data_IF_759422090750
#
_entry.id   IF_759422090750
#
_cell.length_a   1.000
_cell.length_b   1.000
_cell.length_c   1.000
_cell.angle_alpha   90.00
_cell.angle_beta   90.00
_cell.angle_gamma   90.00
#
_symmetry.space_group_name_H-M   'P 1'
#
loop_
_entity.id
_entity.type
_entity.pdbx_description
1 polymer ?
#
# COMPACT_ATOMS: atom_id res chain seq x y z
N UNK A 1 0.29 -0.35 -15.27
CA UNK A 1 0.76 0.94 -14.49
C UNK A 1 1.04 0.26 -13.01
N UNK A 2 -0.06 -0.18 -12.56
CA UNK A 2 -0.56 -1.22 -11.58
C UNK A 2 0.34 -2.02 -11.12
N UNK A 3 0.53 -3.11 -11.68
CA UNK A 3 1.86 -3.85 -11.25
C UNK A 3 3.53 -3.36 -11.55
N UNK A 4 3.29 -2.39 -11.71
CA UNK A 4 5.33 -1.94 -11.80
C UNK A 4 4.46 -0.51 -10.77
N UNK A 5 3.84 -0.03 -10.35
CA UNK A 5 4.07 0.74 -9.07
C UNK A 5 4.09 0.07 -7.98
N UNK A 6 3.44 -1.14 -7.87
CA UNK A 6 3.17 -1.95 -6.87
C UNK A 6 4.45 -2.92 -6.73
N UNK A 7 5.04 -3.01 -7.82
CA UNK A 7 6.69 -3.78 -7.58
C UNK A 7 7.67 -2.77 -6.89
N UNK A 8 7.62 -1.33 -7.36
CA UNK A 8 8.85 -0.74 -6.77
C UNK A 8 8.44 -0.43 -5.58
N UNK A 9 6.57 -0.03 -5.07
CA UNK A 9 6.54 0.54 -3.93
C UNK A 9 6.97 -0.69 -2.50
N UNK A 10 6.49 -1.81 -3.23
CA UNK A 10 6.93 -2.88 -2.39
C UNK A 10 8.32 -2.90 -2.02
N UNK A 11 9.17 -3.22 -3.25
CA UNK A 11 10.68 -2.80 -3.01
C UNK A 11 11.43 -1.81 -1.92
N UNK A 12 10.93 -0.14 -2.17
CA UNK A 12 11.00 0.29 -1.22
C UNK A 12 10.81 0.34 0.33
N UNK A 13 9.30 0.00 -0.11
CA UNK A 13 9.26 -0.38 1.62
C UNK A 13 9.87 -1.85 2.35
N UNK A 14 10.88 -2.51 1.53
CA UNK A 14 11.50 -3.13 1.80
C UNK A 14 13.08 -3.24 2.64
N UNK A 15 13.38 -1.68 2.04
CA UNK A 15 14.91 -1.17 2.01
C UNK A 15 14.72 -0.08 3.18
N UNK A 16 13.58 0.41 3.41
CA UNK A 16 13.13 1.57 4.50
C UNK A 16 14.20 1.46 5.48
N UNK A 17 14.36 0.01 6.26
CA UNK A 17 15.60 0.32 7.11
C UNK A 17 17.31 0.66 6.85
N UNK A 18 17.40 0.65 5.65
CA UNK A 18 18.70 1.75 5.13
C UNK A 18 18.48 2.98 5.67
N UNK A 19 17.11 3.77 5.75
CA UNK A 19 17.10 5.06 6.08
C UNK A 19 16.67 5.10 7.26
N UNK A 20 16.60 4.12 8.24
CA UNK A 20 16.34 4.15 10.03
C UNK A 20 14.15 4.02 10.17
N UNK A 21 13.78 3.75 9.26
CA UNK A 21 12.72 3.54 9.07
C UNK A 21 12.01 1.70 8.95
N UNK A 22 10.86 1.47 9.79
CA UNK A 22 10.82 0.18 9.68
C UNK A 22 10.35 -0.50 8.49
N UNK A 23 10.93 -1.66 8.27
CA UNK A 23 10.23 -3.00 7.19
C UNK A 23 8.92 -2.57 6.71
N UNK A 24 8.03 -2.32 6.06
CA UNK A 24 6.84 -2.44 5.57
C UNK A 24 6.56 -3.83 4.84
N UNK A 25 6.52 -5.08 5.32
CA UNK A 25 6.37 -6.19 4.77
C UNK A 25 5.18 -6.69 3.95
N UNK A 26 4.34 -5.89 3.68
CA UNK A 26 2.24 -5.60 3.56
C UNK A 26 2.18 -7.17 2.45
N UNK A 27 2.80 -7.62 1.45
CA UNK A 27 2.51 -9.02 1.03
C UNK A 27 2.92 -9.78 1.47
N UNK A 28 3.57 -10.07 2.94
CA UNK A 28 3.55 -11.25 3.74
C UNK A 28 2.23 -11.03 4.77
N UNK A 29 2.05 -10.06 5.06
CA UNK A 29 0.75 -9.25 6.22
C UNK A 29 -0.39 -9.78 5.35
N UNK A 30 -0.52 -9.79 3.73
CA UNK A 30 -1.50 -10.03 3.09
C UNK A 30 -1.54 -11.98 2.96
N UNK A 31 -0.71 -12.01 3.19
CA UNK A 31 0.11 -13.76 2.70
C UNK A 31 -0.84 -14.82 4.01
N UNK A 32 -0.22 -14.00 5.12
CA UNK A 32 -0.56 -14.66 6.35
C UNK A 32 -1.97 -14.19 6.43
N UNK A 33 -2.62 -13.28 6.56
CA UNK A 33 -4.42 -13.56 6.57
C UNK A 33 -4.56 -14.01 5.53
N UNK A 34 -4.36 -14.48 4.45
CA UNK A 34 -4.71 -15.06 3.12
C UNK A 34 -5.00 -16.28 3.26
N UNK A 35 -4.16 -17.04 4.02
CA UNK A 35 -3.42 -18.60 4.27
C UNK A 35 -3.99 -18.93 5.65
N UNK A 36 -4.55 -17.79 6.29
CA UNK A 36 -5.38 -18.35 7.67
C UNK A 36 -6.63 -18.03 7.89
N UNK A 37 -7.19 -16.87 7.38
CA UNK A 37 -8.97 -16.88 6.91
C UNK A 37 -9.42 -17.78 7.23
N UNK A 38 -9.29 -18.94 7.05
CA UNK A 38 -10.27 -20.34 7.18
C UNK A 38 -10.00 -21.15 8.55
N UNK A 39 -8.94 -20.41 9.38
CA UNK A 39 -8.94 -21.17 10.82
C UNK A 39 -9.11 -20.38 11.87
N UNK A 40 -9.83 -18.88 11.38
CA UNK A 40 -10.55 -18.29 12.60
C UNK A 40 -9.21 -17.43 13.02
N UNK A 41 -7.52 -17.08 11.98
CA UNK A 41 -7.07 -16.50 12.86
C UNK A 41 -7.26 -14.58 12.07
N UNK A 42 -6.81 -13.53 13.26
CA UNK A 42 -6.85 -12.72 12.98
C UNK A 42 -5.56 -12.06 13.60
N UNK A 43 -5.30 -10.58 12.91
CA UNK A 43 -4.16 -10.05 13.44
C UNK A 43 -4.03 -9.52 14.69
N UNK A 44 -5.68 -9.91 15.82
CA UNK A 44 -5.78 -9.62 17.35
C UNK A 44 -5.31 -10.53 18.31
N UNK A 45 -5.36 -11.81 17.55
CA UNK A 45 -4.63 -12.87 17.87
C UNK A 45 -3.29 -13.42 17.64
N UNK A 46 -2.85 -12.57 16.94
CA UNK A 46 -1.29 -12.48 16.96
C UNK A 46 0.04 -12.63 17.35
N UNK A 47 0.53 -13.71 17.98
CA UNK A 47 1.61 -13.70 19.13
C UNK A 47 2.78 -13.34 18.04
N UNK A 48 4.34 -13.32 18.51
CA UNK A 48 5.24 -13.52 18.19
C UNK A 48 5.79 -14.39 17.96
N UNK A 49 6.09 -15.07 16.87
CA UNK A 49 5.96 -16.29 16.29
C UNK A 49 4.65 -16.94 15.28
N UNK A 50 3.99 -16.17 15.36
CA UNK A 50 2.80 -16.26 14.60
C UNK A 50 2.40 -16.01 13.49
N UNK A 51 3.47 -15.02 12.87
CA UNK A 51 3.89 -14.81 11.34
C UNK A 51 4.96 -15.85 10.98
N UNK A 52 4.71 -16.94 11.09
CA UNK A 52 5.61 -17.69 10.01
C UNK A 52 5.94 -17.63 8.78
N UNK A 53 6.89 -17.22 8.47
CA UNK A 53 7.14 -17.08 6.61
C UNK A 53 6.85 -18.81 5.98
N UNK A 54 6.07 -18.69 5.27
CA UNK A 54 5.92 -19.89 4.58
C UNK A 54 6.23 -19.65 3.41
N UNK A 55 6.23 -20.28 2.35
CA UNK A 55 6.52 -20.42 0.82
C UNK A 55 4.84 -19.62 0.47
N UNK A 56 4.02 -20.61 1.00
CA UNK A 56 2.79 -20.37 0.52
C UNK A 56 2.10 -18.95 1.03
N UNK A 57 2.57 -18.40 2.04
CA UNK A 57 2.11 -17.45 2.79
C UNK A 57 2.95 -15.94 1.90
N UNK A 58 3.94 -16.78 0.88
CA UNK A 58 4.77 -15.75 0.59
C UNK A 58 4.59 -15.20 -0.92
N UNK A 59 3.81 -16.15 -1.43
CA UNK A 59 3.02 -16.29 -2.74
C UNK A 59 2.31 -15.90 -2.82
N UNK A 60 0.98 -16.31 -1.63
CA UNK A 60 -0.71 -15.53 -1.72
C UNK A 60 -0.54 -13.86 -1.12
N UNK A 61 0.77 -14.17 -0.36
CA UNK A 61 0.18 -12.67 -0.27
C UNK A 61 0.84 -11.55 -1.17
N UNK A 62 1.89 -11.93 -2.26
CA UNK A 62 2.40 -11.43 -3.48
C UNK A 62 1.29 -11.40 -4.47
N UNK A 63 0.17 -12.08 -4.56
CA UNK A 63 -0.38 -12.25 -5.41
C UNK A 63 -1.57 -11.34 -4.91
N UNK A 64 -2.14 -11.50 -3.41
CA UNK A 64 -3.24 -10.45 -3.81
C UNK A 64 -2.81 -9.11 -3.30
N UNK A 65 -1.25 -8.57 -3.00
CA UNK A 65 -1.10 -7.21 -3.12
C UNK A 65 -1.01 -6.61 -4.57
N UNK A 66 0.04 -7.92 -5.54
CA UNK A 66 -0.88 -7.34 -7.17
C UNK A 66 -1.31 -6.74 -7.28
N UNK A 67 -2.59 -7.83 -7.06
CA UNK A 67 -3.54 -7.64 -7.60
C UNK A 67 -4.79 -6.35 -6.62
N UNK A 68 -4.15 -5.79 -5.36
CA UNK A 68 -4.39 -4.89 -4.77
C UNK A 68 -3.96 -3.65 -5.84
N UNK A 69 -2.69 -3.83 -6.12
CA UNK A 69 -2.18 -2.68 -6.96
C UNK A 69 -2.66 -2.86 -8.38
N UNK A 70 -3.11 -3.22 -9.29
CA UNK A 70 -3.89 -3.31 -10.16
C UNK A 70 -5.50 -2.81 -9.86
N UNK A 71 -5.75 -2.77 -8.85
CA UNK A 71 -7.28 -2.54 -8.46
C UNK A 71 -7.34 -1.26 -8.10
N UNK A 72 -6.47 -0.76 -7.21
CA UNK A 72 -6.11 1.04 -6.71
C UNK A 72 -5.46 1.61 -8.09
N UNK A 73 -4.70 1.05 -9.21
CA UNK A 73 -4.10 1.81 -10.21
C UNK A 73 -5.52 1.80 -11.43
N UNK A 74 -6.75 1.01 -11.20
CA UNK A 74 -8.01 1.19 -11.81
C UNK A 74 -8.73 2.12 -11.17
N UNK A 75 -9.05 2.14 -10.24
CA UNK A 75 -10.06 3.26 -9.60
C UNK A 75 -9.29 4.56 -9.78
N UNK A 76 -8.17 4.71 -9.59
CA UNK A 76 -6.98 5.92 -9.76
C UNK A 76 -7.52 6.10 -11.02
N UNK A 77 -7.77 5.94 -12.26
CA UNK A 77 -7.43 5.77 -13.43
C UNK A 77 -8.84 5.79 -14.20
N UNK A 78 -10.13 5.49 -13.40
CA UNK A 78 -11.61 5.86 -13.65
C UNK A 78 -12.31 6.70 -12.65
N UNK A 79 -12.04 6.57 -11.43
CA UNK A 79 -12.85 7.23 -10.62
C UNK A 79 -12.19 9.04 -10.34
N UNK A 80 -10.96 8.70 -10.39
CA UNK A 80 -10.07 9.89 -9.13
C UNK A 80 -9.02 10.78 -10.75
N UNK A 81 -8.99 10.07 -11.54
CA UNK A 81 -8.23 10.91 -12.09
C UNK A 81 -8.94 11.97 -13.18
N UNK A 82 -9.78 11.51 -13.34
CA UNK A 82 -11.23 12.60 -14.63
C UNK A 82 -11.63 13.60 -13.79
N UNK A 83 -12.10 12.68 -12.11
CA UNK A 83 -12.82 14.14 -11.58
C UNK A 83 -12.33 15.16 -11.03
N UNK A 84 -10.74 14.94 -10.75
CA UNK A 84 -10.41 15.89 -9.97
C UNK A 84 -9.15 16.85 -11.11
N UNK A 85 -9.73 18.71 -10.57
CA UNK A 85 -9.40 19.58 -11.58
C UNK A 85 -7.84 19.37 -11.42
N UNK A 86 -6.76 19.06 -11.40
CA UNK A 86 -5.25 19.09 -11.13
C UNK A 86 -4.90 18.66 -13.21
N UNK A 87 -4.03 19.43 -13.88
CA UNK A 87 -3.22 19.02 -14.65
C UNK A 87 -2.34 18.02 -14.58
N UNK A 88 -1.34 17.71 -13.61
CA UNK A 88 -0.27 17.12 -13.28
C UNK A 88 -1.04 16.04 -12.81
N UNK A 89 -1.03 14.59 -13.91
CA UNK A 89 -1.08 13.62 -13.00
C UNK A 89 -0.28 12.78 -12.29
N UNK A 90 1.37 13.20 -12.13
CA UNK A 90 2.07 12.84 -10.45
C UNK A 90 1.22 13.57 -9.71
N UNK A 91 0.50 14.90 -9.67
CA UNK A 91 -0.25 15.47 -8.41
C UNK A 91 -0.80 14.53 -7.96
N UNK A 92 -2.01 14.10 -9.18
CA UNK A 92 -2.93 13.80 -8.85
C UNK A 92 -2.41 12.15 -8.28
N UNK A 93 -1.38 11.27 -8.70
CA UNK A 93 -1.01 9.82 -8.28
C UNK A 93 -0.51 10.45 -6.87
N UNK A 94 0.29 11.37 -6.23
CA UNK A 94 0.62 11.85 -4.97
C UNK A 94 -0.58 12.02 -3.96
N UNK A 95 -1.60 13.05 -4.31
CA UNK A 95 -2.91 13.18 -3.74
C UNK A 95 -3.46 11.52 -3.43
N UNK A 96 -3.69 10.80 -4.56
CA UNK A 96 -4.22 9.41 -4.04
C UNK A 96 -3.41 8.50 -3.53
N UNK A 97 -2.52 8.56 -3.38
CA UNK A 97 -1.51 7.95 -2.44
C UNK A 97 -1.60 8.29 -0.81
N UNK A 98 -1.86 9.80 -0.81
CA UNK A 98 -2.41 10.47 0.76
C UNK A 98 -3.77 9.80 0.72
N UNK A 99 -4.90 9.72 -0.16
CA UNK A 99 -5.56 8.94 0.57
C UNK A 99 -5.65 7.62 0.46
N UNK A 100 -5.05 6.64 0.28
CA UNK A 100 -4.40 5.64 0.29
C UNK A 100 -3.67 5.16 1.54
N UNK A 101 -2.81 6.01 1.75
CA UNK A 101 -2.55 5.70 3.39
C UNK A 101 -3.42 6.41 4.48
N UNK A 102 -4.51 7.79 4.27
CA UNK A 102 -5.35 7.61 5.09
C UNK A 102 -6.32 6.27 5.33
N UNK A 103 -6.58 5.51 4.48
CA UNK A 103 -7.50 4.27 4.48
C UNK A 103 -6.56 3.01 5.07
N UNK A 104 -5.02 3.00 4.61
CA UNK A 104 -4.05 2.25 4.83
C UNK A 104 -3.92 2.32 6.97
N UNK A 105 -3.32 3.44 7.05
CA UNK A 105 -2.94 3.90 8.48
C UNK A 105 -4.32 4.23 9.30
N UNK A 106 -5.60 4.54 8.48
CA UNK A 106 -6.87 4.99 9.88
C UNK A 106 -7.54 3.79 9.94
N UNK A 107 -7.48 2.64 8.65
CA UNK A 107 -8.55 1.60 9.03
C UNK A 107 -7.78 0.08 8.66
N UNK A 108 -6.86 -0.04 7.83
CA UNK A 108 -6.60 -1.05 7.81
C UNK A 108 -5.48 -1.77 8.18
N UNK A 109 -4.70 -1.22 8.73
CA UNK A 109 -4.03 -1.42 9.74
C UNK A 109 -4.31 -1.25 11.49
N UNK A 110 -4.98 -0.55 11.60
CA UNK A 110 -5.83 -0.42 13.31
C UNK A 110 -7.14 -1.50 13.41
N UNK A 111 -7.40 -2.31 12.05
CA UNK A 111 -8.83 -2.99 12.19
C UNK A 111 -8.78 -4.43 11.28
N UNK A 112 -8.23 -4.53 10.47
CA UNK A 112 -7.54 -5.63 9.66
C UNK A 112 -6.59 -6.46 9.80
N UNK A 113 -5.60 -5.34 10.03
CA UNK A 113 -3.95 -6.06 10.09
C UNK A 113 -3.43 -6.45 11.70
N UNK A 114 -4.08 -5.36 12.36
CA UNK A 114 -3.10 -5.82 13.91
C UNK A 114 -4.45 -5.03 14.98
N UNK A 115 -5.66 -5.51 15.02
CA UNK A 115 -6.43 -5.17 15.59
C UNK A 115 -6.25 -5.09 17.45
N UNK A 116 -6.93 -4.18 17.74
CA UNK A 116 -6.65 -3.79 19.44
C UNK A 116 -5.31 -3.61 19.89
N UNK A 117 -4.28 -3.19 18.62
CA UNK A 117 -2.94 -3.13 19.27
C UNK A 117 -2.39 -1.93 19.29
N UNK A 118 -3.24 -1.04 19.11
CA UNK A 118 -3.13 0.49 19.54
C UNK A 118 -2.54 0.86 18.02
N UNK A 119 -2.13 0.26 17.01
CA UNK A 119 -1.37 1.29 15.54
C UNK A 119 -2.26 2.27 14.75
N UNK A 120 -1.99 2.96 14.33
CA UNK A 120 -2.91 3.87 13.54
C UNK A 120 -2.07 5.35 13.22
N UNK A 121 -3.03 6.23 12.45
CA UNK A 121 -2.63 7.57 11.99
C UNK A 121 -2.07 7.80 13.13
N UNK A 122 -2.13 8.19 14.32
CA UNK A 122 -1.38 9.19 15.47
C UNK A 122 -0.62 7.99 16.81
N UNK A 123 -0.32 7.22 15.80
CA UNK A 123 0.86 6.20 16.81
C UNK A 123 2.27 7.03 16.58
N UNK A 124 2.62 7.56 17.83
CA UNK A 124 3.71 8.45 18.10
C UNK A 124 4.30 7.70 19.51
N UNK A 125 4.26 6.41 20.18
CA UNK A 125 4.29 6.38 21.16
C UNK A 125 4.43 4.30 21.19
N UNK A 126 4.01 3.76 20.00
CA UNK A 126 4.16 2.68 19.96
C UNK A 126 5.92 2.04 19.53
N UNK A 127 6.37 0.63 19.67
CA UNK A 127 7.40 0.40 19.11
C UNK A 127 8.38 0.87 18.12
N UNK A 128 7.46 1.30 16.87
CA UNK A 128 7.95 1.99 15.57
C UNK A 128 7.44 3.84 15.78
N UNK A 129 6.59 3.65 16.60
CA UNK A 129 6.14 5.17 17.13
C UNK A 129 5.81 6.34 15.83
N UNK A 130 6.43 7.12 15.53
CA UNK A 130 5.36 7.90 14.34
C UNK A 130 6.22 7.51 13.18
N UNK A 131 7.65 6.51 12.95
CA UNK A 131 8.23 6.26 11.39
C UNK A 131 7.51 5.11 11.17
N UNK A 132 6.14 4.10 11.94
CA UNK A 132 5.02 3.73 11.26
C UNK A 132 3.85 4.33 10.21
N UNK A 133 3.51 5.38 10.44
CA UNK A 133 2.80 5.86 10.12
C UNK A 133 3.61 6.55 8.65
N UNK A 134 4.42 7.24 9.05
CA UNK A 134 5.04 7.71 7.80
C UNK A 134 5.76 6.79 7.05
N UNK A 135 6.21 5.47 7.33
CA UNK A 135 6.75 4.52 5.96
C UNK A 135 5.60 4.60 5.63
N UNK A 136 4.18 4.32 6.22
CA UNK A 136 2.78 4.01 5.06
C UNK A 136 2.97 5.48 4.11
N UNK A 137 2.97 6.12 4.67
CA UNK A 137 2.76 7.66 3.88
C UNK A 137 3.90 7.44 2.45
N UNK A 138 4.74 7.45 2.87
CA UNK A 138 6.30 7.40 2.09
C UNK A 138 6.20 6.39 0.63
N UNK A 139 5.76 4.98 1.45
CA UNK A 139 5.27 4.22 0.58
C UNK A 139 4.21 4.54 -0.66
N UNK A 140 2.97 4.80 -0.24
CA UNK A 140 1.99 4.90 -1.25
C UNK A 140 2.26 6.39 -1.70
N UNK A 141 2.78 7.15 -1.41
CA UNK A 141 3.67 8.49 -1.94
C UNK A 141 4.48 7.71 -3.42
N UNK A 142 5.33 7.21 -2.81
CA UNK A 142 6.25 6.17 -4.01
C UNK A 142 5.50 5.54 -4.88
N UNK A 143 4.11 4.59 -4.56
CA UNK A 143 2.98 3.82 -5.30
C UNK A 143 2.41 4.65 -6.61
N UNK A 144 2.18 6.59 -5.82
CA UNK A 144 1.24 6.93 -6.18
C UNK A 144 2.24 8.27 -7.36
N UNK A 145 3.69 8.52 -7.13
CA UNK A 145 3.97 8.79 -7.75
C UNK A 145 4.45 8.12 -9.34
N UNK A 146 4.69 6.60 -9.01
CA UNK A 146 5.05 6.01 -9.84
C UNK A 146 3.36 6.03 -10.99
N UNK A 147 2.36 5.69 -10.48
CA UNK A 147 1.25 5.84 -11.00
C UNK A 147 0.91 7.25 -11.83
N UNK A 148 1.63 8.00 -11.62
CA UNK A 148 1.22 9.59 -12.13
C UNK A 148 2.63 9.34 -13.72
N UNK A 149 3.62 8.89 -13.17
CA UNK A 149 4.58 8.94 -14.04
C UNK A 149 4.38 7.97 -15.06
N UNK A 150 4.11 7.32 -14.95
CA UNK A 150 3.79 5.77 -15.86
C UNK A 150 2.73 6.20 -16.69
N UNK A 151 1.56 6.87 -16.20
CA UNK A 151 0.52 7.25 -17.13
C UNK A 151 0.83 8.98 -18.01
N UNK A 152 1.32 8.34 -19.13
CA UNK A 152 1.38 9.27 -20.25
C UNK A 152 0.83 9.06 -21.49
N UNK A 153 -0.57 10.08 -21.18
CA UNK A 153 -1.76 10.28 -22.42
C UNK A 153 -1.09 10.80 -23.62
N UNK A 154 -0.20 10.47 -24.49
CA UNK A 154 0.26 11.02 -25.69
C UNK A 154 -0.57 11.34 -26.56
N UNK A 155 -1.28 12.52 -26.81
CA UNK A 155 -1.73 13.01 -28.09
C UNK A 155 -3.31 12.38 -28.63
N UNK A 156 -4.06 12.11 -27.40
CA UNK A 156 -5.27 12.24 -28.23
C UNK A 156 -5.79 13.13 -29.06
N UNK A 157 -5.37 14.28 -28.58
CA UNK A 157 -5.93 15.74 -28.90
C UNK A 157 -5.21 15.76 -29.89
N UNK A 158 -3.81 15.24 -30.73
CA UNK A 158 -3.30 15.55 -31.83
C UNK A 158 -3.70 14.79 -33.28
N UNK A 159 -4.27 13.64 -32.45
CA UNK A 159 -4.94 12.53 -33.64
C UNK A 159 -6.40 12.55 -34.03
N UNK A 160 -7.14 13.61 -32.88
CA UNK A 160 -8.51 14.41 -33.41
C UNK A 160 -8.73 15.83 -33.83
N UNK A 161 -7.53 16.17 -34.37
CA UNK A 161 -7.52 17.50 -34.84
C UNK A 161 -6.58 17.53 -36.48
#
# INVERSE_FOLDING_TARGET
>A
MGVIATQLGTYFGYVFPAFGLPVLPWPLYNGILGTTIADGFNGAIATEGAFTVTSDAFFVGHSLHFVNGIVFAVLWGILFREDVPIKSNILKGLLYGVIMTIISAGILVPYAYVPEQGYGLFLFDGPDGWKLPFGILLWHLIYGLFLGMLWNPKDEEVAAA
#
